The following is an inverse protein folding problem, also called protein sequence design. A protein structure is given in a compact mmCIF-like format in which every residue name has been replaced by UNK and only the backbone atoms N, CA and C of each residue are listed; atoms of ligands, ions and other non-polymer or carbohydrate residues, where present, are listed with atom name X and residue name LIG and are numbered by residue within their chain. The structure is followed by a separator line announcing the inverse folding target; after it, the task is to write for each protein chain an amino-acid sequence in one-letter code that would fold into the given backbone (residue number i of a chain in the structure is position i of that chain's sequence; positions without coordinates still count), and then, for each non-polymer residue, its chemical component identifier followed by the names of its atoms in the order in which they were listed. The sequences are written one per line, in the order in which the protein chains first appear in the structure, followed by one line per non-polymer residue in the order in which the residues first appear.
data_IF_391379096877
#
_entry.id   IF_391379096877
#
_cell.length_a   1.000
_cell.length_b   1.000
_cell.length_c   1.000
_cell.angle_alpha   90.00
_cell.angle_beta   90.00
_cell.angle_gamma   90.00
#
_symmetry.space_group_name_H-M   'P 1'
#
loop_
_entity.id
_entity.type
_entity.pdbx_description
1 polymer ?
#
# COMPACT_ATOMS: atom_id res chain seq x y z
N UNK A 1 0.35 -1.50 -23.95
CA UNK A 1 0.58 -0.11 -23.52
C UNK A 1 1.84 -0.62 -22.63
N UNK A 2 2.76 0.95 -23.26
CA UNK A 2 3.94 0.58 -22.37
C UNK A 2 4.10 0.85 -20.54
N UNK A 3 3.14 0.31 -20.11
CA UNK A 3 3.16 0.51 -18.86
C UNK A 3 2.87 -0.89 -18.09
N UNK A 4 2.35 -1.83 -19.17
CA UNK A 4 1.54 -2.88 -18.94
C UNK A 4 -0.15 -2.92 -18.18
N UNK A 5 -0.82 -3.72 -18.19
CA UNK A 5 -2.25 -3.97 -17.37
C UNK A 5 -2.03 -3.98 -16.13
N UNK A 6 -2.53 -3.50 -14.84
CA UNK A 6 -2.04 -4.07 -13.26
C UNK A 6 -2.99 -5.18 -13.22
N UNK A 7 -2.29 -5.81 -12.84
CA UNK A 7 -2.82 -7.44 -12.68
C UNK A 7 -3.33 -7.39 -10.79
N UNK A 8 -4.77 -7.74 -10.52
CA UNK A 8 -4.91 -7.85 -9.21
C UNK A 8 -5.40 -9.16 -8.96
N UNK A 9 -5.10 -9.31 -7.65
CA UNK A 9 -5.34 -10.77 -6.87
C UNK A 9 -6.94 -10.72 -5.92
N UNK A 10 -7.53 -11.79 -5.74
CA UNK A 10 -8.53 -11.77 -5.34
C UNK A 10 -8.42 -12.60 -3.92
N UNK A 11 -8.86 -11.50 -3.05
CA UNK A 11 -8.16 -11.57 -1.67
C UNK A 11 -10.19 -11.82 -0.63
N UNK A 12 -10.27 -13.16 0.19
CA UNK A 12 -11.44 -13.08 0.52
C UNK A 12 -10.89 -12.47 1.70
N UNK A 13 -12.77 -11.94 2.11
CA UNK A 13 -13.00 -12.05 3.69
C UNK A 13 -12.23 -12.78 5.10
N UNK A 14 -11.80 -12.38 6.30
CA UNK A 14 -11.26 -12.87 7.02
C UNK A 14 -11.90 -14.37 7.83
N UNK A 15 -13.63 -13.85 7.34
CA UNK A 15 -14.25 -14.68 8.07
C UNK A 15 -14.49 -13.84 9.65
N UNK A 16 -15.49 -14.91 10.25
CA UNK A 16 -16.03 -14.33 11.55
C UNK A 16 -14.88 -14.32 12.69
N UNK A 17 -13.89 -15.21 12.63
CA UNK A 17 -12.97 -15.17 13.70
C UNK A 17 -11.69 -13.93 13.34
N UNK A 18 -11.50 -13.33 12.40
CA UNK A 18 -10.79 -12.62 12.19
C UNK A 18 -8.92 -13.15 12.25
N UNK A 19 -8.41 -12.02 12.22
CA UNK A 19 -6.66 -12.45 12.79
C UNK A 19 -6.58 -11.92 13.17
N UNK A 20 -4.80 -12.29 14.10
CA UNK A 20 -4.18 -11.21 14.82
C UNK A 20 -3.07 -9.99 14.18
N UNK A 21 -2.91 -8.94 14.03
CA UNK A 21 -2.74 -7.94 13.65
C UNK A 21 -1.63 -7.51 14.64
N UNK A 22 -0.36 -7.66 14.09
CA UNK A 22 1.13 -7.18 15.28
C UNK A 22 1.88 -8.15 14.71
N UNK A 23 2.64 -7.83 16.06
CA UNK A 23 4.16 -8.84 16.61
C UNK A 23 3.74 -10.17 16.86
N UNK A 24 3.86 -11.24 16.75
CA UNK A 24 3.88 -12.49 17.50
C UNK A 24 4.58 -12.39 19.00
N UNK A 25 3.84 -12.06 20.07
CA UNK A 25 4.44 -12.23 21.34
C UNK A 25 4.58 -11.28 21.93
N UNK A 26 4.26 -9.92 21.20
CA UNK A 26 3.91 -8.53 21.43
C UNK A 26 2.81 -8.19 22.02
N UNK A 27 3.27 -6.91 22.73
CA UNK A 27 2.08 -6.37 23.40
C UNK A 27 1.03 -5.20 22.84
N UNK A 28 1.49 -5.43 21.49
CA UNK A 28 0.77 -4.66 20.33
C UNK A 28 -0.02 -5.25 19.31
N UNK A 29 -1.10 -6.44 19.77
CA UNK A 29 -1.97 -7.02 19.25
C UNK A 29 -3.27 -6.84 19.36
N UNK A 30 -4.33 -7.16 18.05
CA UNK A 30 -5.45 -6.68 18.55
C UNK A 30 -6.07 -7.58 17.10
N UNK A 31 -7.47 -8.11 17.21
CA UNK A 31 -8.16 -9.36 16.46
C UNK A 31 -8.89 -8.08 15.86
N UNK A 32 -8.28 -8.53 14.22
CA UNK A 32 -8.90 -7.69 13.11
C UNK A 32 -9.72 -8.40 12.17
N UNK A 33 -11.00 -8.07 11.94
CA UNK A 33 -11.68 -9.05 11.09
C UNK A 33 -12.13 -8.03 9.44
N UNK A 34 -12.07 -8.76 8.68
CA UNK A 34 -12.48 -7.85 7.32
C UNK A 34 -13.24 -8.97 6.62
N UNK A 35 -14.59 -7.67 6.64
CA UNK A 35 -15.84 -8.69 6.23
C UNK A 35 -16.14 -8.39 5.19
N UNK A 36 -15.19 -8.04 4.01
CA UNK A 36 -15.60 -7.92 2.52
C UNK A 36 -13.67 -8.38 1.74
N UNK A 37 -14.72 -9.60 0.88
CA UNK A 37 -13.79 -9.63 -0.20
C UNK A 37 -13.23 -8.64 -0.95
N UNK A 38 -11.95 -8.57 -1.64
CA UNK A 38 -11.99 -7.39 -2.16
C UNK A 38 -10.63 -7.96 -3.11
N UNK A 39 -9.77 -7.26 -4.02
CA UNK A 39 -8.92 -7.03 -5.41
C UNK A 39 -7.83 -6.54 -4.94
N UNK A 40 -6.15 -6.89 -4.97
CA UNK A 40 -5.51 -6.24 -4.45
C UNK A 40 -4.29 -6.16 -5.64
N UNK A 41 -3.63 -5.08 -6.09
CA UNK A 41 -2.69 -5.05 -7.01
C UNK A 41 -1.99 -6.18 -6.45
N UNK A 42 -1.34 -7.35 -7.91
CA UNK A 42 -0.30 -7.98 -7.60
C UNK A 42 1.19 -7.90 -6.95
N UNK A 43 1.09 -5.91 -7.89
CA UNK A 43 2.67 -5.97 -7.20
C UNK A 43 2.34 -3.95 -6.67
N UNK A 44 3.44 -3.94 -6.48
CA UNK A 44 3.43 -1.87 -6.62
C UNK A 44 2.96 -1.54 -7.57
N UNK A 45 2.32 0.00 -7.48
CA UNK A 45 2.30 0.70 -9.06
C UNK A 45 3.49 0.84 -9.87
N UNK A 46 3.92 0.40 -10.72
CA UNK A 46 4.89 0.86 -11.25
C UNK A 46 5.10 1.96 -12.12
N UNK A 47 6.39 2.46 -12.56
CA UNK A 47 6.96 3.66 -13.01
C UNK A 47 5.64 3.74 -14.42
N UNK A 48 5.32 3.26 -15.54
CA UNK A 48 4.83 2.88 -16.44
C UNK A 48 3.56 3.28 -15.92
N UNK A 49 2.47 2.56 -14.96
CA UNK A 49 1.48 2.11 -14.82
C UNK A 49 1.24 3.76 -14.01
N UNK A 50 2.09 4.47 -13.76
CA UNK A 50 1.77 6.25 -12.72
C UNK A 50 2.12 7.17 -14.62
N UNK A 51 2.57 6.64 -15.24
CA UNK A 51 3.08 7.79 -16.13
C UNK A 51 1.49 7.65 -16.96
N UNK A 52 0.98 6.80 -16.79
CA UNK A 52 -0.48 6.73 -18.07
C UNK A 52 -1.11 8.00 -17.31
N UNK A 53 -0.79 8.12 -16.01
CA UNK A 53 -2.12 9.34 -15.06
C UNK A 53 -1.69 10.43 -15.24
N UNK A 54 0.04 10.79 -15.07
CA UNK A 54 0.89 11.61 -14.82
C UNK A 54 0.85 12.74 -16.29
N UNK A 55 0.40 12.12 -17.36
CA UNK A 55 1.06 12.79 -18.61
C UNK A 55 2.81 12.71 -18.89
N UNK A 56 3.27 11.53 -18.62
CA UNK A 56 4.50 11.18 -18.79
C UNK A 56 5.22 12.08 -17.93
N UNK A 57 4.64 12.25 -16.64
CA UNK A 57 6.05 12.94 -15.55
C UNK A 57 6.07 11.39 -14.48
N UNK A 58 7.26 11.89 -14.59
CA UNK A 58 7.98 10.16 -13.19
C UNK A 58 8.47 10.81 -12.23
N UNK A 59 8.00 10.63 -10.94
CA UNK A 59 8.35 11.57 -9.28
C UNK A 59 9.90 10.85 -8.81
N UNK A 60 9.87 9.20 -9.58
CA UNK A 60 10.80 8.64 -8.76
C UNK A 60 12.31 8.46 -8.74
N UNK A 61 13.26 8.75 -7.84
CA UNK A 61 14.80 8.68 -7.83
C UNK A 61 15.09 7.93 -8.69
N UNK A 62 14.96 6.36 -8.95
CA UNK A 62 15.45 5.78 -9.98
C UNK A 62 14.57 5.44 -11.28
N UNK A 63 14.46 6.33 -11.81
CA UNK A 63 13.53 6.55 -13.28
C UNK A 63 14.54 5.86 -14.58
N UNK A 64 14.93 5.47 -14.29
CA UNK A 64 16.63 4.77 -15.05
C UNK A 64 16.14 3.48 -14.85
N UNK A 65 15.37 2.68 -13.88
CA UNK A 65 14.87 1.24 -13.87
C UNK A 65 14.16 1.07 -14.56
N UNK A 66 13.14 2.10 -15.13
CA UNK A 66 12.21 1.57 -16.21
C UNK A 66 11.06 1.53 -16.21
N UNK A 67 9.73 0.97 -16.96
CA UNK A 67 8.50 1.34 -16.51
C UNK A 67 8.06 0.71 -15.38
N UNK A 68 8.64 -1.05 -15.62
CA UNK A 68 8.25 -1.78 -14.67
C UNK A 68 8.58 -1.97 -13.41
N UNK A 69 9.44 -0.33 -12.75
CA UNK A 69 9.98 -0.75 -11.27
C UNK A 69 9.07 -0.14 -10.81
N UNK A 70 8.47 -0.32 -9.26
CA UNK A 70 7.65 0.34 -8.76
C UNK A 70 7.84 2.39 -9.00
N UNK A 71 6.60 2.74 -9.43
CA UNK A 71 7.20 4.22 -8.76
C UNK A 71 7.59 4.71 -7.31
N UNK A 72 8.37 5.67 -6.44
CA UNK A 72 8.65 5.87 -6.05
C UNK A 72 8.78 7.75 -5.62
N UNK A 73 9.16 8.10 -4.63
CA UNK A 73 8.50 9.27 -4.33
C UNK A 73 7.57 10.11 -4.57
N UNK A 74 6.39 8.83 -4.46
CA UNK A 74 4.76 9.81 -3.76
C UNK A 74 4.57 9.84 -2.77
N UNK A 75 3.87 10.67 -2.55
CA UNK A 75 3.01 11.03 -0.99
C UNK A 75 2.21 10.15 -1.08
N UNK A 76 1.33 10.62 0.14
CA UNK A 76 0.01 9.63 0.07
C UNK A 76 -1.30 10.56 -0.45
N UNK A 77 -1.04 11.64 -0.63
CA UNK A 77 -2.35 12.55 -1.38
C UNK A 77 -2.47 11.80 -2.81
N UNK A 78 -0.84 12.03 -3.39
CA UNK A 78 -0.86 11.41 -5.01
C UNK A 78 -1.17 10.01 -4.82
N UNK A 79 -0.87 9.36 -3.71
CA UNK A 79 -1.53 7.77 -3.67
C UNK A 79 -2.74 7.92 -4.02
N UNK A 80 -3.41 8.29 -2.87
CA UNK A 80 -5.13 8.39 -3.21
C UNK A 80 -5.69 9.11 -4.30
N UNK A 81 -4.95 10.35 -4.89
CA UNK A 81 -5.47 10.86 -6.44
C UNK A 81 -5.59 9.96 -7.66
N UNK A 82 -4.44 9.54 -7.49
CA UNK A 82 -4.07 8.19 -8.60
C UNK A 82 -4.96 7.37 -8.10
N UNK A 83 -5.37 6.91 -7.30
CA UNK A 83 -6.19 5.71 -6.83
C UNK A 83 -7.85 6.36 -7.47
N UNK A 84 -8.28 7.36 -7.18
CA UNK A 84 -9.29 7.90 -8.13
C UNK A 84 -8.99 8.31 -9.34
N UNK A 85 -8.37 8.52 -9.80
CA UNK A 85 -7.88 8.65 -11.04
C UNK A 85 -7.76 6.96 -11.91
N UNK A 86 -7.40 5.86 -11.21
CA UNK A 86 -7.40 4.72 -11.59
C UNK A 86 -9.06 4.17 -11.61
N UNK A 87 -9.91 4.98 -10.72
CA UNK A 87 -11.24 4.46 -10.83
C UNK A 87 -12.34 5.26 -11.98
N UNK A 88 -12.09 6.30 -12.40
CA UNK A 88 -12.68 6.91 -13.52
C UNK A 88 -12.21 6.18 -15.07
N UNK A 89 -11.07 5.32 -14.94
CA UNK A 89 -10.24 5.35 -16.25
C UNK A 89 -10.86 3.75 -16.13
N UNK A 90 -11.79 3.16 -14.86
CA UNK A 90 -12.07 2.01 -15.16
C UNK A 90 -13.84 2.48 -15.51
N UNK A 91 -14.47 3.06 -15.06
CA UNK A 91 -15.83 3.60 -15.23
C UNK A 91 -15.77 3.20 -13.45
N UNK A 92 -15.35 3.27 -12.71
CA UNK A 92 -16.01 3.23 -11.35
C UNK A 92 -16.10 4.49 -10.51
N UNK A 93 -16.58 4.46 -9.34
CA UNK A 93 -16.92 5.03 -8.30
C UNK A 93 -15.46 5.99 -7.80
N UNK A 94 -15.16 7.00 -7.81
CA UNK A 94 -14.21 7.94 -6.78
C UNK A 94 -14.41 7.25 -5.53
N UNK A 95 -13.06 6.74 -4.85
CA UNK A 95 -13.13 6.53 -3.32
C UNK A 95 -12.86 7.86 -2.17
N UNK A 96 -12.26 8.79 -3.11
CA UNK A 96 -11.89 9.79 -2.26
C UNK A 96 -12.66 11.19 -2.41
N UNK A 97 -12.99 11.77 -1.71
CA UNK A 97 -13.50 13.50 -2.10
C UNK A 97 -12.19 14.12 -0.90
N UNK A 98 -11.23 14.94 -1.67
CA UNK A 98 -10.37 15.59 -1.63
C UNK A 98 -10.89 17.61 -0.95
N UNK A 99 -10.01 18.20 -0.39
CA UNK A 99 -10.50 19.63 0.00
C UNK A 99 -9.12 20.35 -0.30
N UNK A 100 -8.84 21.58 -1.36
CA UNK A 100 -10.27 21.98 -1.81
C UNK A 100 -10.59 20.78 -3.34
N UNK A 101 -12.12 21.25 -3.45
CA UNK A 101 -12.95 19.97 -4.02
C UNK A 101 -12.05 19.96 -5.67
N UNK A 102 -12.41 18.75 -5.93
CA UNK A 102 -11.57 18.25 -7.31
C UNK A 102 -9.71 18.64 -7.25
N UNK A 103 -9.33 18.52 -6.18
CA UNK A 103 -8.06 18.73 -6.10
C UNK A 103 -7.58 17.68 -6.79
N UNK A 104 -7.49 16.90 -6.96
CA UNK A 104 -7.30 15.43 -7.29
C UNK A 104 -7.40 15.06 -9.19
N UNK A 105 -8.85 16.08 -9.39
CA UNK A 105 -8.74 16.09 -10.78
C UNK A 105 -7.80 17.10 -11.47
N UNK A 106 -6.89 18.06 -10.87
CA UNK A 106 -5.65 18.46 -11.56
C UNK A 106 -4.12 17.59 -11.63
N UNK A 107 -4.09 16.97 -12.62
CA UNK A 107 -2.95 16.19 -12.51
C UNK A 107 -1.53 16.48 -12.00
N UNK A 108 -1.28 18.13 -12.37
CA UNK A 108 -0.55 18.67 -11.68
C UNK A 108 -0.38 19.06 -10.30
N UNK A 109 -1.45 18.60 -9.83
CA UNK A 109 -1.33 18.72 -8.06
C UNK A 109 -0.55 17.94 -7.51
N UNK A 110 -0.70 16.60 -8.27
CA UNK A 110 0.37 15.17 -7.43
C UNK A 110 1.04 14.59 -8.45
N UNK A 111 0.83 14.53 -9.84
CA UNK A 111 1.71 13.70 -10.42
C UNK A 111 3.28 13.92 -10.55
N UNK A 112 4.35 14.92 -10.12
CA UNK A 112 5.25 15.40 -10.64
C UNK A 112 5.97 15.20 -9.21
N UNK A 113 5.62 14.33 -8.13
CA UNK A 113 6.12 13.95 -7.06
C UNK A 113 6.99 15.36 -5.92
N UNK A 114 7.34 16.14 -6.73
CA UNK A 114 8.17 17.61 -6.36
C UNK A 114 7.63 18.30 -6.56
N UNK A 115 6.87 18.91 -4.93
CA UNK A 115 6.07 20.27 -4.81
C UNK A 115 5.64 21.14 -6.15
N UNK A 116 4.14 20.28 -6.15
CA UNK A 116 3.48 20.37 -7.62
C UNK A 116 3.15 21.96 -7.29
N UNK A 117 3.33 22.82 -8.11
CA UNK A 117 3.34 24.09 -8.31
C UNK A 117 1.47 24.61 -7.88
N UNK A 118 0.97 23.34 -7.45
CA UNK A 118 -0.54 24.14 -7.50
C UNK A 118 -1.09 23.93 -6.00
N UNK A 119 -2.32 23.99 -5.86
CA UNK A 119 -3.06 24.23 -4.33
C UNK A 119 -2.46 23.42 -3.83
N UNK A 120 -2.09 22.92 -2.73
CA UNK A 120 -1.61 21.88 -1.56
C UNK A 120 -2.99 21.31 -0.82
N UNK A 121 -3.22 19.75 -1.02
CA UNK A 121 -4.66 19.14 -0.33
C UNK A 121 -4.41 19.59 1.25
N UNK A 122 -5.58 20.18 1.90
CA UNK A 122 -5.64 20.24 3.42
C UNK A 122 -6.31 19.17 3.72
N UNK A 123 -7.33 17.97 3.45
CA UNK A 123 -8.00 17.26 3.35
C UNK A 123 -8.65 16.38 2.54
N UNK A 124 -9.16 15.00 2.96
CA UNK A 124 -9.75 14.15 2.02
C UNK A 124 -10.70 13.07 3.32
N UNK A 125 -11.63 13.27 2.58
CA UNK A 125 -12.92 12.10 2.80
C UNK A 125 -12.90 10.85 2.29
N UNK A 126 -13.13 9.81 2.75
CA UNK A 126 -13.87 8.23 2.26
C UNK A 126 -14.37 8.16 2.46
N UNK A 127 -16.05 8.18 2.13
CA UNK A 127 -17.22 8.79 2.87
C UNK A 127 -17.73 7.04 2.78
N UNK A 128 -17.38 6.43 2.03
CA UNK A 128 -17.74 4.87 1.78
C UNK A 128 -17.19 3.85 2.77
N UNK A 129 -15.68 4.44 2.81
CA UNK A 129 -15.00 3.53 3.52
C UNK A 129 -13.99 2.30 2.97
N UNK A 130 -14.04 1.19 3.49
CA UNK A 130 -13.81 -0.39 2.82
C UNK A 130 -14.69 -0.92 1.58
N UNK A 131 -16.00 0.56 1.98
CA UNK A 131 -16.88 -0.34 0.89
C UNK A 131 -17.33 -0.08 -0.78
N UNK A 132 -16.15 1.40 -0.65
CA UNK A 132 -16.17 1.83 -1.95
C UNK A 132 -15.64 0.76 -3.32
N UNK A 133 -16.22 0.79 -4.27
CA UNK A 133 -16.25 -0.37 -5.41
C UNK A 133 -15.03 0.44 -6.39
N UNK A 134 -14.32 1.33 -6.15
CA UNK A 134 -13.45 2.27 -6.63
C UNK A 134 -11.87 1.21 -6.48
N UNK A 135 -11.05 2.21 -7.17
CA UNK A 135 -9.57 1.98 -6.31
C UNK A 135 -9.42 2.51 -5.36
N UNK A 136 -8.75 2.23 -4.71
CA UNK A 136 -8.07 2.74 -3.02
C UNK A 136 -6.92 2.51 -2.68
N UNK A 137 -6.31 3.05 -1.64
CA UNK A 137 -5.33 2.23 -0.91
C UNK A 137 -5.97 1.42 0.16
N UNK A 138 -5.67 0.19 0.25
CA UNK A 138 -5.45 -0.56 1.60
C UNK A 138 -5.72 0.13 2.71
N UNK A 139 -6.35 -0.63 3.87
CA UNK A 139 -6.36 -0.17 5.40
C UNK A 139 -5.02 -1.03 6.07
N UNK A 140 -4.30 -0.73 6.81
CA UNK A 140 -3.75 -1.26 7.53
C UNK A 140 -3.68 -2.78 7.78
N UNK A 141 -5.10 -2.87 8.46
CA UNK A 141 -5.39 -4.73 8.39
C UNK A 141 -5.51 -5.26 7.24
N UNK A 142 -5.93 -4.34 6.03
CA UNK A 142 -6.00 -5.51 4.79
C UNK A 142 -4.62 -5.72 4.39
N UNK A 143 -3.55 -4.28 4.62
CA UNK A 143 -2.39 -4.88 4.10
C UNK A 143 -1.72 -6.35 4.75
N UNK A 144 -1.81 -6.41 6.23
CA UNK A 144 -1.04 -6.90 6.58
C UNK A 144 -1.90 -7.94 6.29
N UNK A 145 -2.94 -8.71 6.83
CA UNK A 145 -4.03 -9.74 6.18
C UNK A 145 -3.49 -10.49 4.45
N UNK A 146 -3.44 -9.27 3.76
CA UNK A 146 -2.45 -10.04 2.22
C UNK A 146 -1.04 -9.98 2.51
N UNK A 147 -0.35 -9.47 3.17
CA UNK A 147 1.01 -9.87 2.94
C UNK A 147 1.07 -11.25 4.08
N UNK A 148 0.45 -11.43 5.18
CA UNK A 148 0.71 -12.84 6.05
C UNK A 148 -0.03 -14.05 4.84
N UNK A 149 -0.83 -13.62 3.77
CA UNK A 149 -1.43 -14.81 3.46
C UNK A 149 -2.75 -15.49 4.02
N UNK A 150 -3.24 -16.54 3.88
CA UNK A 150 -4.38 -17.02 4.38
C UNK A 150 -3.95 -17.81 5.59
N UNK A 151 -3.56 -16.97 6.45
CA UNK A 151 -3.38 -17.76 7.82
C UNK A 151 -4.52 -18.42 9.12
N UNK A 152 -4.63 -19.20 9.94
CA UNK A 152 -5.78 -19.72 10.08
C UNK A 152 -5.92 -18.67 11.30
N UNK A 153 -7.05 -18.56 11.82
CA UNK A 153 -7.53 -17.57 12.76
C UNK A 153 -6.67 -17.58 14.04
N UNK A 154 -6.09 -16.78 14.42
CA UNK A 154 -5.79 -16.81 16.31
C UNK A 154 -4.15 -16.58 16.31
N UNK A 155 -3.48 -16.92 15.23
CA UNK A 155 -2.03 -16.75 15.35
C UNK A 155 -0.94 -15.96 14.51
N UNK A 156 -0.51 -15.36 15.04
CA UNK A 156 0.77 -14.87 14.40
C UNK A 156 2.16 -15.96 14.57
N UNK A 157 2.12 -16.61 13.37
CA UNK A 157 3.37 -17.85 13.46
C UNK A 157 4.74 -17.12 13.43
N UNK A 158 4.84 -15.96 12.19
CA UNK A 158 5.92 -16.06 11.99
C UNK A 158 6.41 -14.36 11.12
N UNK A 159 8.10 -14.10 11.65
CA UNK A 159 8.34 -13.05 11.43
C UNK A 159 7.71 -12.46 9.75
N UNK A 160 8.26 -13.18 9.12
CA UNK A 160 7.47 -13.39 7.44
C UNK A 160 6.26 -14.44 6.70
N UNK A 161 5.90 -14.00 5.69
CA UNK A 161 4.62 -14.78 5.37
C UNK A 161 5.14 -16.17 4.94
N UNK A 162 6.48 -15.82 4.73
CA UNK A 162 7.07 -17.68 4.23
C UNK A 162 7.72 -18.20 5.41
N UNK A 163 8.09 -17.72 6.34
CA UNK A 163 8.76 -18.23 7.81
C UNK A 163 9.18 -17.25 8.66
N UNK A 164 10.03 -18.20 9.42
CA UNK A 164 10.68 -17.09 10.64
C UNK A 164 12.13 -15.81 10.20
N UNK A 165 12.57 -16.72 9.42
CA UNK A 165 14.25 -16.31 9.09
C UNK A 165 13.98 -15.70 7.63
N UNK A 166 14.80 -14.20 7.55
CA UNK A 166 14.56 -13.68 6.01
C UNK A 166 15.63 -14.93 4.97
N UNK A 167 14.44 -14.55 3.80
CA UNK A 167 15.08 -15.66 2.51
C UNK A 167 14.56 -14.76 1.49
N UNK A 168 15.83 -14.47 0.87
CA UNK A 168 16.35 -13.71 -0.38
C UNK A 168 15.32 -14.22 -1.35
N UNK A 169 14.50 -15.17 -1.65
CA UNK A 169 13.71 -15.58 -2.72
C UNK A 169 12.21 -14.94 -2.77
N UNK A 170 11.81 -14.77 -1.64
CA UNK A 170 10.91 -13.48 -1.33
C UNK A 170 11.22 -11.84 -1.29
N UNK A 171 12.30 -11.42 -1.27
CA UNK A 171 12.32 -9.62 -0.97
C UNK A 171 13.36 -9.69 -1.74
N UNK A 172 13.18 -8.27 -2.07
CA UNK A 172 14.29 -7.13 -2.26
C UNK A 172 14.66 -6.17 -0.85
N UNK A 173 16.00 -6.32 -0.65
CA UNK A 173 16.19 -5.58 0.64
C UNK A 173 17.65 -5.13 0.63
N UNK A 174 18.30 -4.62 1.51
CA UNK A 174 19.43 -3.89 2.14
C UNK A 174 20.87 -4.60 1.30
N UNK A 175 20.70 -5.92 1.25
CA UNK A 175 21.61 -6.99 1.00
C UNK A 175 22.13 -7.36 0.17
N UNK A 176 20.75 -7.51 -0.51
CA UNK A 176 20.64 -7.55 -2.08
C UNK A 176 19.54 -7.05 -3.40
N UNK A 177 19.29 -5.62 -2.78
CA UNK A 177 18.57 -4.79 -4.05
C UNK A 177 19.54 -4.29 -4.88
N UNK A 178 21.05 -4.18 -4.62
CA UNK A 178 21.86 -3.05 -5.12
C UNK A 178 21.56 -1.99 -5.07
N UNK A 179 21.34 -1.44 -3.82
CA UNK A 179 21.04 -0.01 -3.24
C UNK A 179 19.83 0.75 -4.16
N UNK A 180 19.54 -0.13 -5.01
CA UNK A 180 17.95 0.60 -5.41
C UNK A 180 16.47 -0.36 -5.61
N UNK A 181 15.32 0.07 -6.07
CA UNK A 181 14.69 -0.48 -6.90
C UNK A 181 15.14 -1.42 -7.27
N UNK A 182 14.21 -2.14 -8.11
CA UNK A 182 14.27 -3.47 -8.91
C UNK A 182 12.81 -3.61 -9.81
N UNK A 183 12.43 -4.09 -11.19
CA UNK A 183 11.48 -4.48 -11.47
C UNK A 183 10.43 -5.47 -10.32
N UNK A 184 9.23 -4.88 -10.58
CA UNK A 184 8.53 -5.80 -9.74
C UNK A 184 8.08 -6.78 -9.98
N UNK A 185 7.38 -7.27 -8.96
CA UNK A 185 7.59 -9.28 -9.53
C UNK A 185 8.25 -10.09 -9.52
N UNK A 186 9.76 -10.01 -9.90
CA UNK A 186 10.75 -10.31 -9.39
C UNK A 186 11.07 -11.33 -8.41
N UNK A 187 10.05 -11.71 -7.49
CA UNK A 187 10.15 -12.21 -6.10
C UNK A 187 9.29 -13.30 -6.40
N UNK A 188 9.18 -14.12 -5.34
CA UNK A 188 8.49 -15.09 -4.80
C UNK A 188 6.75 -14.62 -4.44
N UNK A 189 5.56 -15.47 -4.98
CA UNK A 189 4.88 -14.69 -4.41
C UNK A 189 4.26 -15.46 -3.08
N UNK A 190 3.36 -14.23 -2.51
CA UNK A 190 2.83 -15.34 -1.18
C UNK A 190 1.88 -15.98 -2.05
N UNK A 191 0.55 -16.53 -0.57
CA UNK A 191 -0.30 -17.32 -1.26
C UNK A 191 -1.09 -17.02 -1.79
N UNK A 192 -1.51 -15.74 -1.63
CA UNK A 192 -2.86 -14.84 -2.45
C UNK A 192 -1.80 -14.52 -4.10
N UNK A 193 -0.61 -15.07 -4.45
CA UNK A 193 -0.22 -14.62 -5.35
C UNK A 193 0.17 -13.08 -5.55
N UNK A 194 0.29 -12.56 -4.30
CA UNK A 194 0.79 -11.09 -4.54
C UNK A 194 2.57 -11.55 -4.42
N UNK A 195 3.35 -10.18 -4.95
CA UNK A 195 4.68 -10.21 -4.75
C UNK A 195 5.08 -8.52 -3.61
N UNK A 196 6.23 -8.56 -4.17
CA UNK A 196 7.31 -7.50 -3.38
C UNK A 196 6.12 -6.95 -1.82
N UNK A 197 5.12 -7.96 -1.37
CA UNK A 197 5.24 -7.50 -0.29
C UNK A 197 5.83 -7.56 1.08
N UNK A 198 6.78 -7.84 1.03
CA UNK A 198 8.07 -8.00 2.03
C UNK A 198 9.31 -6.72 0.70
N UNK A 199 9.50 -5.67 1.21
CA UNK A 199 11.14 -5.02 0.55
C UNK A 199 10.19 -4.20 -0.94
N UNK A 200 11.43 -4.36 -1.84
CA UNK A 200 11.64 -3.00 -2.52
C UNK A 200 11.11 -1.75 -2.35
N UNK A 201 9.82 -1.05 -2.04
CA UNK A 201 9.48 0.02 -1.41
C UNK A 201 8.09 -0.16 -0.67
N UNK A 202 8.34 0.38 0.54
CA UNK A 202 7.40 0.63 1.22
C UNK A 202 5.77 0.96 0.78
N UNK A 203 4.72 0.69 0.95
CA UNK A 203 3.32 1.28 0.41
C UNK A 203 2.39 1.67 1.64
N UNK A 204 2.16 2.89 1.05
CA UNK A 204 1.42 3.77 1.66
C UNK A 204 0.19 3.03 2.46
N UNK A 205 -0.51 2.96 3.10
CA UNK A 205 -2.02 2.73 3.97
C UNK A 205 -2.87 4.00 4.09
N UNK A 206 -3.93 3.95 4.29
CA UNK A 206 -5.24 4.86 4.57
C UNK A 206 -5.03 5.45 5.65
N UNK A 207 -4.81 4.27 6.47
CA UNK A 207 -4.53 4.59 8.03
C UNK A 207 -3.64 5.21 8.73
N UNK A 208 -4.38 6.53 9.73
CA UNK A 208 -3.11 7.26 10.99
C UNK A 208 -2.94 6.43 11.63
N UNK A 209 -0.85 7.01 11.61
CA UNK A 209 -0.11 5.78 12.60
C UNK A 209 -0.36 6.32 13.80
N UNK A 210 -1.24 5.27 14.78
CA UNK A 210 -1.24 5.34 15.96
C UNK A 210 -1.32 4.62 16.74
N UNK A 211 -1.16 3.86 18.05
CA UNK A 211 -1.57 2.54 18.71
C UNK A 211 -2.43 1.55 18.41
N UNK A 212 -2.05 0.69 18.20
CA UNK A 212 -2.97 -0.35 17.85
C UNK A 212 -4.46 -0.20 18.80
N UNK A 213 -5.26 -0.52 18.51
CA UNK A 213 -6.41 -0.56 19.23
C UNK A 213 -6.88 -1.48 20.62
N UNK A 214 -7.13 -1.93 21.42
CA UNK A 214 -7.71 -3.11 22.25
C UNK A 214 -8.57 -3.76 21.48
N UNK A 215 -8.55 -5.04 21.83
CA UNK A 215 -9.95 -5.40 21.38
C UNK A 215 -10.34 -6.48 20.18
N UNK A 216 -11.64 -6.27 19.81
CA UNK A 216 -11.62 -6.74 18.57
C UNK A 216 -11.92 -5.22 17.60
N UNK A 217 -11.85 -5.44 16.64
CA UNK A 217 -12.64 -4.76 15.63
C UNK A 217 -12.94 -4.85 14.00
N UNK A 218 -13.34 -4.88 13.44
CA UNK A 218 -14.27 -4.65 12.23
C UNK A 218 -13.84 -3.97 11.21
N UNK A 219 -13.45 -4.29 10.24
CA UNK A 219 -13.28 -3.30 8.90
C UNK A 219 -12.62 -1.94 9.77
N UNK A 220 -11.23 -2.16 10.42
CA UNK A 220 -10.78 -0.75 10.33
C UNK A 220 -10.22 0.05 9.93
N UNK A 221 -10.55 1.29 10.00
CA UNK A 221 -9.84 1.85 9.09
C UNK A 221 -8.86 2.93 9.38
N UNK A 222 -8.27 2.69 10.54
CA UNK A 222 -7.22 3.84 11.37
C UNK A 222 -8.05 4.73 12.48
N UNK A 223 -7.25 5.51 13.15
CA UNK A 223 -7.72 6.23 14.04
C UNK A 223 -8.80 7.47 13.09
N UNK A 224 -9.21 7.89 14.06
CA UNK A 224 -9.72 9.59 13.26
C UNK A 224 -9.27 10.26 12.99
N UNK A 225 -8.16 10.64 13.87
CA UNK A 225 -7.41 11.97 12.90
C UNK A 225 -5.74 11.52 13.68
N UNK A 226 -4.74 12.07 13.06
CA UNK A 226 -3.28 11.86 12.97
C UNK A 226 -2.40 12.97 12.20
N UNK A 227 -1.45 12.71 12.86
CA UNK A 227 -0.24 13.52 11.85
C UNK A 227 0.15 12.69 11.06
N UNK A 228 0.45 11.63 10.91
CA UNK A 228 1.28 10.47 10.19
C UNK A 228 0.37 9.44 9.79
N UNK A 229 0.59 9.06 8.57
CA UNK A 229 -0.12 8.03 7.15
C UNK A 229 0.63 6.85 7.74
N UNK A 230 0.27 5.62 7.47
CA UNK A 230 1.20 4.67 7.64
C UNK A 230 1.30 4.26 6.54
N UNK A 231 2.86 3.14 6.30
CA UNK A 231 2.92 2.46 5.15
C UNK A 231 3.68 1.12 6.09
N UNK A 232 3.85 0.36 5.25
CA UNK A 232 4.24 -0.86 5.41
C UNK A 232 4.98 -1.92 4.60
N UNK A 233 5.79 -3.06 4.88
CA UNK A 233 6.08 -3.41 3.93
C UNK A 233 7.88 -3.66 3.66
N UNK A 234 8.80 -2.58 4.29
CA UNK A 234 9.60 -2.32 4.11
C UNK A 234 10.29 -1.80 2.52
N UNK A 235 11.43 -1.87 2.06
CA UNK A 235 12.41 -1.48 1.19
C UNK A 235 13.59 -2.00 0.61
N UNK A 236 14.23 -1.53 -0.19
CA UNK A 236 15.17 -1.98 -0.81
C UNK A 236 16.69 -1.77 -0.23
N UNK A 237 16.08 -0.56 1.02
CA UNK A 237 17.47 -0.26 1.71
C UNK A 237 17.35 -0.21 2.96
N UNK A 238 16.25 -1.32 3.23
CA UNK A 238 16.20 -1.53 4.68
C UNK A 238 16.75 -2.85 5.39
N UNK A 239 16.80 -3.27 6.57
CA UNK A 239 17.19 -4.62 6.84
C UNK A 239 16.33 -5.09 7.25
N UNK A 240 16.43 -6.66 7.04
CA UNK A 240 15.72 -7.43 7.71
C UNK A 240 14.44 -7.49 9.07
N UNK A 241 14.44 -6.51 9.73
CA UNK A 241 13.67 -6.43 10.73
C UNK A 241 12.74 -5.41 10.42
N UNK A 242 13.10 -4.27 9.30
CA UNK A 242 12.17 -3.45 8.61
C UNK A 242 11.16 -4.28 7.47
N UNK A 243 11.41 -5.34 6.91
CA UNK A 243 10.85 -5.78 5.70
C UNK A 243 9.73 -7.08 6.63
N UNK A 244 9.53 -7.08 7.79
CA UNK A 244 8.26 -8.22 8.50
C UNK A 244 7.22 -7.41 8.32
N UNK A 245 6.54 -9.10 8.25
CA UNK A 245 5.13 -8.71 7.93
C UNK A 245 4.26 -7.48 8.75
N UNK A 246 4.66 -7.54 10.41
CA UNK A 246 4.48 -6.67 10.86
C UNK A 246 5.07 -5.50 11.35
N UNK A 247 5.89 -5.32 10.32
CA UNK A 247 6.57 -3.87 10.79
C UNK A 247 5.54 -2.82 9.78
N UNK A 248 5.49 -1.73 10.58
CA UNK A 248 5.22 -0.33 10.23
C UNK A 248 5.73 0.51 10.81
N UNK A 249 5.57 1.76 9.80
CA UNK A 249 6.47 3.00 10.08
C UNK A 249 5.18 4.22 9.60
N UNK A 250 5.20 5.67 10.19
CA UNK A 250 4.30 6.61 10.18
C UNK A 250 5.08 7.67 9.50
N UNK A 251 4.72 8.39 8.33
CA UNK A 251 5.15 9.30 7.77
C UNK A 251 4.17 10.70 7.55
N UNK A 252 4.18 12.18 7.23
CA UNK A 252 3.53 13.16 7.13
C UNK A 252 2.76 12.59 6.01
N UNK A 253 1.64 13.20 5.23
CA UNK A 253 0.90 13.03 4.27
C UNK A 253 1.62 13.26 2.43
N UNK A 254 2.27 14.50 3.34
CA UNK A 254 3.15 14.87 2.40
C UNK A 254 4.43 14.39 2.30
N UNK A 255 4.98 13.62 2.87
CA UNK A 255 6.24 12.86 2.98
C UNK A 255 6.49 12.10 1.68
N UNK A 256 7.89 12.31 1.07
CA UNK A 256 7.70 11.70 -0.16
C UNK A 256 9.57 10.94 0.27
N UNK A 257 9.49 9.73 -0.41
CA UNK A 257 10.83 9.31 0.14
C UNK A 257 11.07 8.32 -1.74
N UNK A 258 12.61 7.94 -1.55
CA UNK A 258 12.95 7.11 -2.90
C UNK A 258 12.60 5.53 -2.14
N UNK A 259 12.28 5.65 -1.28
CA UNK A 259 11.71 3.99 -0.62
C UNK A 259 10.35 4.04 -0.80
N UNK A 260 9.33 5.22 -0.83
CA UNK A 260 8.13 4.78 -0.64
C UNK A 260 7.40 4.85 -1.84
N UNK A 261 6.39 4.06 -2.63
CA UNK A 261 5.50 3.95 -2.80
C UNK A 261 4.31 3.69 -2.93
N UNK A 262 3.12 2.98 -3.68
CA UNK A 262 1.87 2.95 -3.68
C UNK A 262 1.44 1.14 -3.98
N UNK A 263 0.43 0.34 -3.46
CA UNK A 263 -0.03 -0.46 -4.13
C UNK A 263 -1.90 -0.55 -3.82
N UNK A 264 -2.47 -0.41 -4.91
CA UNK A 264 -3.85 -0.49 -4.67
C UNK A 264 -4.87 -1.68 -4.05
N UNK A 265 -5.42 -1.39 -4.20
CA UNK A 265 -6.94 -2.15 -3.51
C UNK A 265 -8.15 -2.00 -3.96
N UNK A 266 -9.23 -2.77 -4.46
CA UNK A 266 -10.30 -2.39 -4.73
C UNK A 266 -11.06 -3.82 -4.00
N UNK A 267 -12.35 -3.30 -3.78
CA UNK A 267 -13.67 -4.05 -3.33
C UNK A 267 -14.70 -5.00 -3.99
N UNK A 268 -14.77 -6.19 -3.58
CA UNK A 268 -15.70 -7.32 -4.01
C UNK A 268 -17.08 -6.53 -4.28
N UNK A 269 -17.95 -6.44 -4.87
CA UNK A 269 -19.35 -5.33 -4.73
C UNK A 269 -19.81 -6.99 -4.96
#
# INVERSE_FOLDING_TARGET
VAGGAMEFRYVPATGSGGYQQGVAGGTSVYTSTITRSYFVGRTEVTQGQWAMAAGSTNPSSFASCGSTCPVEQVDWWSSAAYANWLSEQAGLERCYTFTPSNWDRTVSNWSDGVGSTGTAATGVAWSSGPACAGYRLLTESEWEWVARGPVASGTLTTAYYWGATVDSAYLWYSSNSGSRTQPVGGKLANAYGLRDMSGNVWEWAWDWYDTYPSGSRSDYTGASTGSNRVFRGGSWGHDATHVRSAARVGGAPSYRDRYLGVRLARTVL
#
